data_IF_529585060404
#
_entry.id   IF_529585060404
#
_cell.length_a   1.000
_cell.length_b   1.000
_cell.length_c   1.000
_cell.angle_alpha   90.00
_cell.angle_beta   90.00
_cell.angle_gamma   90.00
#
_symmetry.space_group_name_H-M   'P 1'
#
loop_
_entity.id
_entity.type
_entity.pdbx_description
1 polymer ?
#
# COMPACT_ATOMS: atom_id res chain seq x y z
N UNK A 1 -64.51 -4.09 40.20
CA UNK A 1 -62.92 -4.70 40.96
C UNK A 1 -62.40 -5.32 39.93
N UNK A 2 -61.09 -4.87 39.90
CA UNK A 2 -60.08 -4.86 38.69
C UNK A 2 -59.19 -6.13 38.29
N UNK A 3 -59.65 -6.58 36.93
CA UNK A 3 -58.68 -7.82 36.56
C UNK A 3 -57.25 -6.37 36.24
N UNK A 4 -56.08 -6.78 36.64
CA UNK A 4 -54.69 -6.46 36.42
C UNK A 4 -54.10 -7.29 35.16
N UNK A 5 -53.99 -7.21 34.19
CA UNK A 5 -53.08 -7.61 32.90
C UNK A 5 -51.51 -6.97 33.18
N UNK A 6 -50.93 -8.10 33.40
CA UNK A 6 -49.71 -8.18 33.56
C UNK A 6 -49.08 -8.03 32.14
N UNK A 7 -48.41 -6.66 31.58
CA UNK A 7 -47.47 -6.56 30.32
C UNK A 7 -46.23 -7.28 30.26
N UNK A 8 -45.33 -8.34 30.17
CA UNK A 8 -44.43 -8.52 30.10
C UNK A 8 -43.67 -8.06 28.89
N UNK A 9 -42.81 -6.73 28.90
CA UNK A 9 -42.17 -5.77 27.66
C UNK A 9 -40.75 -6.65 27.87
N UNK A 10 -40.56 -7.45 26.28
CA UNK A 10 -39.49 -7.91 26.23
C UNK A 10 -38.62 -7.29 25.24
N UNK A 11 -37.65 -6.47 26.38
CA UNK A 11 -36.41 -6.01 25.79
C UNK A 11 -35.45 -6.82 25.11
N UNK A 12 -35.82 -6.50 23.90
CA UNK A 12 -34.87 -7.09 22.66
C UNK A 12 -33.94 -5.82 23.00
N UNK A 13 -32.30 -6.28 23.60
CA UNK A 13 -30.87 -5.81 23.46
C UNK A 13 -30.86 -6.38 22.01
N UNK A 14 -30.93 -5.37 20.69
CA UNK A 14 -29.72 -5.38 19.45
C UNK A 14 -28.49 -5.19 19.92
N UNK A 15 -27.88 -6.43 19.79
CA UNK A 15 -26.16 -6.19 20.12
C UNK A 15 -25.93 -5.70 18.75
N UNK A 16 -25.85 -4.72 18.59
CA UNK A 16 -24.71 -4.12 17.97
C UNK A 16 -23.30 -4.86 17.31
N UNK A 17 -23.11 -5.93 16.71
CA UNK A 17 -21.80 -6.32 16.64
C UNK A 17 -20.92 -5.20 15.92
N UNK A 18 -20.20 -4.40 16.61
CA UNK A 18 -19.41 -3.54 15.93
C UNK A 18 -18.64 -4.83 15.50
N UNK A 19 -18.64 -4.39 14.06
CA UNK A 19 -17.70 -4.94 12.57
C UNK A 19 -16.52 -4.60 13.38
N UNK A 20 -15.16 -6.07 14.15
CA UNK A 20 -14.06 -5.34 13.84
C UNK A 20 -13.38 -5.38 13.07
N UNK A 21 -12.79 -4.25 12.64
CA UNK A 21 -12.18 -3.74 11.57
C UNK A 21 -10.90 -4.88 11.45
N UNK A 22 -11.49 -5.77 10.29
CA UNK A 22 -10.48 -7.03 9.81
C UNK A 22 -8.94 -6.30 9.46
N UNK A 23 -7.93 -6.66 9.95
CA UNK A 23 -6.86 -6.31 9.51
C UNK A 23 -6.48 -6.12 8.30
N UNK A 24 -6.22 -5.34 7.67
CA UNK A 24 -5.79 -5.20 5.61
C UNK A 24 -5.09 -6.31 5.53
N UNK A 25 -5.37 -7.59 4.78
CA UNK A 25 -4.63 -8.34 4.39
C UNK A 25 -4.17 -8.25 3.19
N UNK A 26 -3.07 -9.17 2.35
CA UNK A 26 -2.91 -8.86 1.01
C UNK A 26 -1.68 -9.83 0.87
N UNK A 27 -1.84 -10.11 -0.35
CA UNK A 27 -0.75 -11.38 -0.85
C UNK A 27 -0.17 -10.83 -2.58
N UNK A 28 1.14 -11.74 -2.79
CA UNK A 28 1.41 -11.49 -4.32
C UNK A 28 2.54 -10.18 -4.21
N UNK A 29 2.54 -9.53 -3.18
CA UNK A 29 2.85 -8.30 -3.40
C UNK A 29 4.34 -8.08 -3.91
N UNK A 30 4.50 -7.56 -4.76
CA UNK A 30 6.13 -7.39 -5.33
C UNK A 30 6.50 -5.32 -6.40
N UNK A 31 7.87 -5.42 -5.77
CA UNK A 31 8.20 -4.08 -5.85
C UNK A 31 9.26 -4.13 -6.73
N UNK A 32 8.82 -3.19 -7.97
CA UNK A 32 10.10 -2.84 -8.45
C UNK A 32 10.53 -1.18 -8.59
N UNK A 33 12.04 -1.36 -8.23
CA UNK A 33 12.14 -0.07 -8.23
C UNK A 33 13.08 0.02 -9.07
N UNK A 34 12.73 1.41 -10.22
CA UNK A 34 13.15 2.38 -11.19
C UNK A 34 14.40 3.32 -10.80
N UNK A 35 16.08 3.01 -10.48
CA UNK A 35 16.96 4.35 -10.38
C UNK A 35 16.57 5.23 -11.30
N UNK A 36 16.02 6.12 -11.08
CA UNK A 36 16.43 7.63 -12.11
C UNK A 36 17.97 8.02 -12.36
N UNK A 37 18.10 9.29 -13.13
CA UNK A 37 19.21 9.76 -12.84
C UNK A 37 19.83 10.36 -11.33
N UNK A 38 20.86 9.72 -11.34
CA UNK A 38 21.43 9.97 -10.10
C UNK A 38 21.42 11.47 -9.36
N UNK A 39 21.97 12.16 -9.78
CA UNK A 39 21.38 14.03 -9.60
C UNK A 39 20.08 14.21 -9.35
N UNK A 40 19.42 13.43 -9.61
CA UNK A 40 17.91 13.93 -9.14
C UNK A 40 17.07 13.14 -7.59
N UNK A 41 18.15 12.00 -6.84
CA UNK A 41 18.14 11.41 -5.93
C UNK A 41 16.26 10.90 -5.70
N UNK A 42 16.44 10.30 -7.39
CA UNK A 42 14.67 10.24 -7.31
C UNK A 42 15.00 8.09 -8.02
N UNK A 43 13.48 7.31 -7.59
CA UNK A 43 13.67 6.26 -7.97
C UNK A 43 11.86 5.97 -8.16
N UNK A 44 11.48 5.58 -9.31
CA UNK A 44 9.88 4.85 -9.57
C UNK A 44 9.84 3.78 -9.24
N UNK A 45 8.44 3.62 -8.54
CA UNK A 45 8.31 2.38 -7.71
C UNK A 45 7.42 1.87 -8.84
N UNK A 46 6.94 1.04 -8.90
CA UNK A 46 5.93 -0.28 -9.57
C UNK A 46 5.92 -1.24 -8.62
N UNK A 47 4.41 -0.73 -7.59
CA UNK A 47 4.25 -1.53 -6.60
C UNK A 47 3.19 -2.41 -7.27
N UNK A 48 3.08 -3.68 -7.18
CA UNK A 48 1.93 -4.41 -7.42
C UNK A 48 1.69 -5.63 -6.10
N UNK A 49 0.26 -5.29 -6.14
CA UNK A 49 -0.20 -6.79 -4.81
C UNK A 49 -1.89 -7.19 -5.01
N UNK A 50 -2.11 -8.11 -4.53
CA UNK A 50 -3.48 -8.38 -4.35
C UNK A 50 -3.76 -7.99 -3.47
N UNK A 51 -4.96 -7.26 -2.95
CA UNK A 51 -5.90 -6.83 -1.67
C UNK A 51 -7.05 -7.93 -1.73
N UNK A 52 -6.84 -8.65 -0.01
CA UNK A 52 -7.45 -9.41 0.14
C UNK A 52 -8.54 -9.75 1.42
N UNK A 53 -8.45 -8.44 1.59
CA UNK A 53 -9.86 -8.16 2.72
C UNK A 53 -10.92 -8.36 2.51
N UNK A 54 -11.88 -9.40 2.68
CA UNK A 54 -13.21 -9.85 2.09
C UNK A 54 -14.01 -8.68 2.51
N UNK A 55 -14.82 -8.32 1.42
CA UNK A 55 -15.83 -7.52 1.20
C UNK A 55 -15.25 -5.99 1.57
N UNK A 56 -14.19 -5.84 1.72
CA UNK A 56 -13.47 -4.56 1.67
C UNK A 56 -13.72 -3.62 0.20
N UNK A 57 -13.88 -2.46 0.13
CA UNK A 57 -13.78 -1.55 -0.94
C UNK A 57 -12.70 -0.39 -0.94
N UNK A 58 -11.83 -0.73 -0.21
CA UNK A 58 -10.97 0.24 -0.32
C UNK A 58 -9.59 -0.51 0.26
N UNK A 59 -8.13 -0.11 -0.22
CA UNK A 59 -7.13 -0.48 0.19
C UNK A 59 -6.22 0.51 0.46
N UNK A 60 -5.43 0.85 1.31
CA UNK A 60 -4.24 1.40 2.06
C UNK A 60 -2.95 0.44 1.44
N UNK A 61 -2.27 1.86 0.46
CA UNK A 61 -0.40 1.80 0.89
C UNK A 61 -0.09 2.86 1.65
N UNK A 62 0.85 2.28 2.40
CA UNK A 62 1.86 3.60 3.34
C UNK A 62 2.42 4.25 2.53
N UNK A 63 2.61 5.67 2.66
CA UNK A 63 4.05 6.10 1.95
C UNK A 63 4.65 6.71 3.11
N UNK A 64 6.34 6.49 2.73
CA UNK A 64 7.33 6.46 3.35
C UNK A 64 7.17 8.35 4.15
N UNK A 65 7.54 8.04 5.47
CA UNK A 65 7.97 9.58 6.21
C UNK A 65 9.19 9.67 6.03
N UNK A 66 9.62 10.97 5.60
CA UNK A 66 11.14 11.60 4.68
C UNK A 66 11.38 11.48 3.33
N UNK A 67 10.46 10.79 2.46
CA UNK A 67 10.84 11.01 1.37
C UNK A 67 9.54 11.77 0.66
N UNK A 68 9.90 12.59 -0.65
CA UNK A 68 9.09 13.11 -1.57
C UNK A 68 8.16 12.58 -2.05
N UNK A 69 7.11 12.19 -2.21
CA UNK A 69 6.88 11.09 -3.41
C UNK A 69 5.47 11.69 -3.85
N UNK A 70 5.59 10.97 -5.63
CA UNK A 70 4.32 11.55 -6.33
C UNK A 70 3.90 10.46 -7.10
N UNK A 71 2.57 10.11 -6.98
CA UNK A 71 1.91 9.03 -7.30
C UNK A 71 1.21 9.29 -8.49
N UNK A 72 1.53 8.73 -9.36
CA UNK A 72 1.24 8.71 -11.29
C UNK A 72 0.36 8.44 -11.39
N UNK A 73 -0.06 6.93 -11.19
CA UNK A 73 -1.20 6.11 -11.82
C UNK A 73 -1.79 4.79 -10.10
N UNK A 74 -3.09 4.49 -10.18
CA UNK A 74 -3.18 3.33 -10.38
C UNK A 74 -3.83 2.70 -10.84
N UNK A 75 -4.34 1.30 -11.14
CA UNK A 75 -4.48 0.76 -12.00
C UNK A 75 -4.90 -0.86 -11.05
N UNK A 76 -6.31 -1.10 -11.87
CA UNK A 76 -6.95 -2.41 -11.76
C UNK A 76 -6.14 -3.51 -12.73
N UNK A 77 -5.37 -4.21 -12.27
CA UNK A 77 -4.27 -5.31 -13.11
C UNK A 77 -5.19 -6.52 -14.08
N UNK A 78 -6.48 -6.48 -13.93
CA UNK A 78 -7.15 -7.23 -14.37
C UNK A 78 -7.65 -6.44 -15.28
N UNK A 79 -8.52 -5.40 -15.42
CA UNK A 79 -9.05 -4.82 -16.70
C UNK A 79 -8.08 -3.81 -17.10
N UNK A 80 -7.33 -3.31 -17.10
CA UNK A 80 -5.60 -1.94 -17.24
C UNK A 80 -6.60 -0.55 -16.97
N UNK A 81 -7.69 -0.59 -16.08
CA UNK A 81 -8.41 1.00 -16.00
C UNK A 81 -7.82 1.38 -14.70
N UNK A 82 -8.27 2.58 -14.77
CA UNK A 82 -7.19 3.33 -13.84
C UNK A 82 -8.66 2.84 -12.06
N UNK A 83 -7.64 3.40 -11.23
CA UNK A 83 -8.77 3.41 -9.78
C UNK A 83 -8.65 4.75 -9.43
N UNK A 84 -9.68 5.31 -9.17
CA UNK A 84 -9.46 6.48 -8.04
C UNK A 84 -8.91 6.06 -7.06
N UNK A 85 -8.02 6.52 -6.36
CA UNK A 85 -6.97 7.67 -5.30
C UNK A 85 -7.34 8.96 -4.66
N UNK A 86 -6.78 8.59 -3.70
CA UNK A 86 -6.19 9.91 -1.99
C UNK A 86 -5.42 9.62 -1.62
N UNK A 87 -4.50 10.43 -1.45
CA UNK A 87 -3.57 10.82 -0.23
C UNK A 87 -3.96 11.17 0.84
N UNK A 88 -3.92 10.44 2.02
CA UNK A 88 -4.75 11.07 3.32
C UNK A 88 -3.51 10.98 4.28
N UNK A 89 -3.68 11.80 5.46
CA UNK A 89 -3.00 11.91 6.63
C UNK A 89 -3.51 10.44 7.43
N UNK A 90 -2.52 9.90 8.32
CA UNK A 90 -2.86 9.34 9.66
C UNK A 90 -4.77 9.07 10.60
N UNK A 91 -4.94 10.15 10.96
CA UNK A 91 -6.05 10.01 11.61
C UNK A 91 -7.69 10.03 10.48
N UNK A 92 -7.15 10.74 9.41
CA UNK A 92 -8.52 10.41 7.94
C UNK A 92 -8.02 9.04 7.63
N UNK A 93 -7.10 7.79 7.29
CA UNK A 93 -6.60 6.53 7.44
C UNK A 93 -7.51 6.12 8.50
N UNK A 94 -7.34 6.34 9.86
CA UNK A 94 -7.97 5.65 11.06
C UNK A 94 -9.76 6.05 10.55
N UNK A 95 -9.91 7.00 10.20
CA UNK A 95 -11.64 7.15 10.38
C UNK A 95 -12.10 6.47 9.27
N UNK A 96 -10.95 6.00 7.84
CA UNK A 96 -11.31 5.61 6.90
C UNK A 96 -11.01 4.48 6.77
N UNK A 97 -10.78 3.51 8.01
CA UNK A 97 -10.84 1.96 8.40
C UNK A 97 -9.85 1.21 8.01
N UNK A 98 -8.16 2.16 8.31
CA UNK A 98 -7.39 1.76 8.23
C UNK A 98 -7.01 0.98 9.46
N UNK A 99 -6.56 -0.24 9.91
CA UNK A 99 -6.53 -0.96 11.22
C UNK A 99 -5.23 -0.61 12.00
N UNK A 100 -4.20 -0.30 11.34
CA UNK A 100 -2.80 0.16 12.00
C UNK A 100 -2.19 1.73 11.40
N UNK A 101 -3.40 2.35 11.43
CA UNK A 101 -2.47 3.88 10.88
C UNK A 101 -2.19 4.56 11.77
N UNK A 102 -0.80 5.18 11.55
CA UNK A 102 -0.27 5.58 12.59
C UNK A 102 -0.35 7.81 12.33
N UNK A 103 -0.45 8.34 13.69
CA UNK A 103 -1.53 9.82 13.43
C UNK A 103 -0.51 10.84 12.44
N UNK A 104 0.86 10.68 12.79
CA UNK A 104 1.85 11.07 11.85
C UNK A 104 1.97 10.66 10.53
N UNK A 105 1.27 9.10 10.01
CA UNK A 105 1.71 8.57 9.01
C UNK A 105 0.75 9.50 7.57
N UNK A 106 1.03 8.83 6.55
CA UNK A 106 0.53 9.46 5.27
C UNK A 106 0.49 8.46 4.42
N UNK A 107 -1.28 7.71 3.59
CA UNK A 107 -1.57 6.76 3.56
C UNK A 107 -2.03 6.97 1.93
N UNK A 108 -1.57 6.35 0.74
CA UNK A 108 -2.39 6.11 -0.54
C UNK A 108 -3.38 5.39 -0.31
N UNK A 109 -5.27 5.87 -0.15
CA UNK A 109 -6.35 5.71 0.07
C UNK A 109 -6.66 5.10 -1.48
N UNK A 110 -6.60 4.28 -2.10
CA UNK A 110 -6.95 3.32 -3.10
C UNK A 110 -8.80 2.67 -3.19
N UNK A 111 -9.87 3.02 -3.94
CA UNK A 111 -11.24 3.18 -4.03
C UNK A 111 -11.07 1.89 -5.49
N UNK A 112 -11.64 0.61 -4.79
CA UNK A 112 -11.72 -0.26 -5.58
C UNK A 112 -12.71 -0.03 -6.16
N UNK A 113 -12.88 -0.59 -7.77
CA UNK A 113 -14.06 -0.85 -8.51
C UNK A 113 -15.18 -1.78 -8.06
N UNK A 114 -14.48 -2.46 -7.28
CA UNK A 114 -15.63 -3.46 -6.56
C UNK A 114 -15.27 -3.75 -5.18
N UNK A 115 -16.02 -4.72 -4.44
CA UNK A 115 -16.04 -5.68 -2.88
C UNK A 115 -14.95 -6.57 -3.07
N UNK A 116 -14.01 -6.71 -2.24
CA UNK A 116 -12.43 -7.78 -2.30
C UNK A 116 -13.99 -9.11 -2.47
N UNK A 117 -13.78 -10.24 -3.14
CA UNK A 117 -14.86 -11.86 -2.96
C UNK A 117 -13.96 -12.28 -1.76
N UNK A 118 -15.38 -12.99 -1.45
CA UNK A 118 -14.76 -14.18 -0.54
C UNK A 118 -13.86 -14.92 -1.28
N UNK A 119 -12.82 -15.37 -0.07
CA UNK A 119 -11.61 -16.00 -0.66
C UNK A 119 -10.69 -15.84 -1.91
N UNK A 120 -11.11 -14.94 -2.03
CA UNK A 120 -10.61 -13.92 -3.49
C UNK A 120 -9.85 -12.35 -3.01
N UNK A 121 -9.38 -11.97 -4.48
CA UNK A 121 -8.37 -10.68 -4.17
C UNK A 121 -8.74 -9.73 -5.24
N UNK A 122 -8.19 -8.42 -5.52
CA UNK A 122 -8.38 -7.54 -6.12
C UNK A 122 -6.68 -7.15 -6.80
N UNK A 123 -6.24 -7.28 -7.75
CA UNK A 123 -4.48 -6.83 -8.22
C UNK A 123 -4.69 -5.18 -8.45
N UNK A 124 -4.03 -4.81 -7.67
CA UNK A 124 -3.61 -3.24 -7.85
C UNK A 124 -2.32 -3.24 -8.17
N UNK A 125 -1.91 -2.55 -9.23
CA UNK A 125 -1.04 -1.70 -9.62
C UNK A 125 -0.55 0.19 -9.45
N UNK A 126 0.21 0.03 -8.37
CA UNK A 126 0.23 1.01 -7.54
C UNK A 126 1.82 1.83 -8.69
N UNK A 127 1.90 3.03 -9.46
CA UNK A 127 3.11 3.79 -9.79
C UNK A 127 2.91 4.89 -9.14
N UNK A 128 4.60 4.68 -8.55
CA UNK A 128 4.91 6.46 -7.54
C UNK A 128 5.94 6.93 -7.81
N UNK A 129 6.34 7.81 -8.01
CA UNK A 129 8.43 8.06 -7.56
C UNK A 129 8.00 8.82 -6.25
N UNK A 130 9.49 8.33 -5.75
CA UNK A 130 10.15 9.23 -4.76
C UNK A 130 10.87 9.71 -4.88
N UNK A 131 11.71 10.68 -4.26
CA UNK A 131 12.60 11.30 -3.79
C UNK A 131 13.24 11.75 -2.40
N UNK A 132 14.21 10.86 -2.38
CA UNK A 132 14.63 10.81 -1.07
C UNK A 132 16.22 10.23 -0.85
N UNK A 133 16.87 11.59 -0.97
CA UNK A 133 18.27 11.70 -0.87
C UNK A 133 19.08 10.60 0.40
N UNK A 134 18.21 10.55 0.97
CA UNK A 134 18.89 9.69 2.28
C UNK A 134 19.28 8.23 1.84
N UNK A 135 18.27 7.65 0.72
CA UNK A 135 18.06 6.10 0.19
C UNK A 135 18.85 6.24 -1.27
N UNK A 136 19.12 7.27 -1.89
CA UNK A 136 19.31 6.85 -2.85
C UNK A 136 20.71 8.47 -3.80
N UNK A 137 21.86 8.69 -3.56
CA UNK A 137 22.93 9.04 -4.23
C UNK A 137 23.92 8.50 -4.31
N UNK A 138 25.12 9.72 -4.79
CA UNK A 138 25.78 9.37 -5.25
C UNK A 138 27.39 9.43 -4.23
N UNK A 139 28.28 8.66 -4.27
CA UNK A 139 29.68 8.56 -4.05
C UNK A 139 30.55 8.36 -4.50
N UNK A 140 31.42 9.70 -4.84
CA UNK A 140 32.21 9.47 -5.70
C UNK A 140 31.89 9.39 -7.01
N UNK A 141 32.49 8.24 -7.77
CA UNK A 141 32.04 7.21 -9.09
C UNK A 141 30.72 6.60 -8.72
N UNK A 142 30.78 6.04 -7.84
CA UNK A 142 29.20 5.02 -7.26
C UNK A 142 28.23 5.77 -7.41
N UNK A 143 26.59 5.07 -7.17
CA UNK A 143 25.91 5.34 -6.56
C UNK A 143 24.70 4.35 -5.97
N UNK A 144 24.76 4.64 -4.66
CA UNK A 144 24.14 4.17 -3.47
C UNK A 144 22.62 3.95 -3.42
N UNK A 145 22.26 3.16 -3.73
CA UNK A 145 20.64 2.81 -3.16
C UNK A 145 20.66 2.00 -2.05
N UNK A 146 20.21 2.47 -0.70
CA UNK A 146 20.17 1.95 0.63
C UNK A 146 18.60 2.05 1.19
N UNK A 147 18.08 1.31 1.35
CA UNK A 147 16.74 0.72 1.81
C UNK A 147 16.52 -0.21 2.16
N UNK A 148 15.84 -0.67 3.32
CA UNK A 148 14.93 -1.70 3.57
C UNK A 148 14.46 -2.28 2.60
N UNK A 149 14.37 -3.11 2.22
CA UNK A 149 12.84 -4.16 1.18
C UNK A 149 12.25 -4.96 1.99
N UNK A 150 11.32 -4.88 2.40
CA UNK A 150 10.47 -4.62 3.18
C UNK A 150 9.10 -5.81 2.95
N UNK A 151 9.02 -5.93 1.27
CA UNK A 151 8.40 -7.00 0.28
C UNK A 151 9.32 -7.94 0.22
N UNK A 152 8.27 -9.16 0.18
CA UNK A 152 9.42 -10.24 -0.03
C UNK A 152 9.93 -10.54 -1.62
N UNK A 153 9.47 -9.83 -2.31
CA UNK A 153 10.03 -9.59 -3.80
C UNK A 153 10.51 -8.54 -4.44
N UNK A 154 11.02 -8.26 -4.95
CA UNK A 154 11.96 -7.27 -5.63
C UNK A 154 12.55 -7.03 -6.57
N UNK A 155 12.58 -6.19 -7.54
CA UNK A 155 13.64 -6.15 -8.94
C UNK A 155 14.23 -4.39 -8.44
N UNK A 156 15.36 -4.21 -8.58
CA UNK A 156 16.11 -3.29 -8.96
C UNK A 156 16.65 -3.06 -10.35
N UNK A 157 16.15 -1.58 -11.40
CA UNK A 157 16.43 -1.46 -12.30
C UNK A 157 17.68 -0.55 -12.03
N UNK A 158 18.74 -0.58 -12.39
CA UNK A 158 19.39 0.50 -12.59
C UNK A 158 19.20 1.88 -13.75
N UNK A 159 19.94 2.93 -13.19
CA UNK A 159 19.87 3.63 -14.88
C UNK A 159 20.94 2.76 -15.81
N UNK A 160 20.67 3.65 -16.85
CA UNK A 160 21.44 2.89 -18.18
C UNK A 160 22.61 3.39 -18.03
N UNK A 161 24.11 2.35 -18.42
CA UNK A 161 25.30 2.74 -18.17
C UNK A 161 25.63 1.73 -16.51
N UNK A 162 24.52 1.82 -16.04
CA UNK A 162 25.88 1.37 -14.56
C UNK A 162 25.18 -0.28 -14.32
N UNK A 163 26.37 -0.48 -13.74
CA UNK A 163 26.63 -1.71 -13.15
C UNK A 163 26.51 -2.20 -11.98
N UNK A 164 26.11 -3.35 -11.65
CA UNK A 164 26.35 -3.68 -10.00
C UNK A 164 27.59 -3.91 -9.77
N UNK A 165 28.17 -3.42 -8.54
CA UNK A 165 29.57 -3.11 -7.95
C UNK A 165 29.50 -3.98 -6.58
N UNK A 166 28.33 -3.85 -5.83
CA UNK A 166 28.29 -4.40 -4.33
C UNK A 166 26.63 -4.73 -4.18
N UNK A 167 26.39 -5.77 -3.94
CA UNK A 167 24.97 -5.86 -3.18
C UNK A 167 24.83 -6.84 -1.73
N UNK A 168 24.29 -6.29 -1.02
CA UNK A 168 23.82 -6.80 0.08
C UNK A 168 22.78 -7.67 0.49
N UNK A 169 22.22 -7.90 0.08
CA UNK A 169 20.67 -9.00 -0.59
C UNK A 169 20.67 -10.07 -1.36
N UNK A 170 20.50 -11.47 -0.91
CA UNK A 170 20.55 -12.29 -2.02
C UNK A 170 19.61 -12.05 -3.33
N UNK A 171 20.77 -11.74 -4.89
CA UNK A 171 20.22 -11.51 -5.82
C UNK A 171 20.69 -12.56 -7.24
N UNK A 172 19.63 -12.19 -8.22
CA UNK A 172 19.86 -12.64 -9.43
C UNK A 172 20.28 -11.54 -9.77
N UNK A 173 21.16 -11.68 -10.86
CA UNK A 173 21.52 -10.52 -11.71
C UNK A 173 21.38 -11.02 -13.15
N UNK A 174 20.41 -10.44 -14.24
CA UNK A 174 20.14 -10.06 -15.31
C UNK A 174 20.25 -9.28 -16.29
N UNK A 175 21.60 -9.59 -17.27
CA UNK A 175 22.28 -8.70 -17.81
C UNK A 175 20.94 -8.17 -19.22
N UNK A 176 20.88 -7.24 -19.44
CA UNK A 176 19.61 -7.33 -20.33
C UNK A 176 19.75 -7.35 -21.83
#
# INVERSE_FOLDING_TARGET
MNYFLNTLLLLIVSSSFYAQDLPQTQRDSYTRYELLEPATHSFRIIYDVTATTEGKEVYFNTLRKGSKHKVTQVLDRMTGKPLKWDIVNGVEAMKSGHPRAQKDGEYLKVYLNRPIPKAGGIRIRIDKTYKDPESYYTEGDHIVFVRRLGINRNSLVLPEGYEISSCNYPSQVELG
#
